data_IF_092400825859
#
_entry.id   IF_092400825859
#
_cell.length_a   1.000
_cell.length_b   1.000
_cell.length_c   1.000
_cell.angle_alpha   90.00
_cell.angle_beta   90.00
_cell.angle_gamma   90.00
#
_symmetry.space_group_name_H-M   'P 1'
#
loop_
_entity.id
_entity.type
_entity.pdbx_description
1 polymer ?
#
# COMPACT_ATOMS: atom_id res chain seq x y z
N UNK A 1 -1.84 -12.47 0.02
CA UNK A 1 -2.00 -10.86 0.90
C UNK A 1 -2.63 -10.28 1.60
N UNK A 2 -3.79 -11.41 2.16
CA UNK A 2 -4.91 -11.44 3.55
C UNK A 2 -3.37 -12.01 4.89
N UNK A 3 -2.62 -12.37 4.55
CA UNK A 3 -1.73 -12.71 5.67
C UNK A 3 -0.58 -11.95 5.54
N UNK A 4 -0.01 -11.38 4.33
CA UNK A 4 0.73 -10.16 4.64
C UNK A 4 0.41 -9.30 5.93
N UNK A 5 -0.90 -8.92 5.58
CA UNK A 5 -1.37 -7.80 6.01
C UNK A 5 -1.83 -7.59 7.40
N UNK A 6 -1.85 -9.37 7.68
CA UNK A 6 -2.39 -9.79 9.03
C UNK A 6 -1.42 -9.91 9.89
N UNK A 7 0.16 -10.58 9.48
CA UNK A 7 1.35 -10.80 10.06
C UNK A 7 1.92 -9.44 10.67
N UNK A 8 2.00 -8.08 9.73
CA UNK A 8 2.29 -6.97 9.69
C UNK A 8 1.40 -5.98 10.78
N UNK A 9 -0.07 -6.57 11.38
CA UNK A 9 -1.08 -5.99 12.05
C UNK A 9 -1.73 -4.96 11.07
N UNK A 10 -1.97 -5.42 10.17
CA UNK A 10 -3.02 -4.14 9.54
C UNK A 10 -4.11 -4.31 10.20
N UNK A 11 -4.68 -2.79 10.72
CA UNK A 11 -6.28 -3.13 11.29
C UNK A 11 -7.24 -3.73 11.25
N UNK A 12 -7.59 -4.14 9.72
CA UNK A 12 -8.97 -3.77 9.03
C UNK A 12 -8.39 -6.15 8.04
N UNK A 13 -9.71 -6.74 8.59
CA UNK A 13 -9.79 -7.80 7.76
C UNK A 13 -9.85 -7.69 6.54
N UNK A 14 -8.73 -8.24 5.38
CA UNK A 14 -8.94 -8.06 4.29
C UNK A 14 -8.63 -9.29 3.30
N UNK A 15 -9.25 -9.84 2.22
CA UNK A 15 -9.47 -10.85 1.33
C UNK A 15 -8.86 -10.27 -0.09
N UNK A 16 -8.40 -11.57 -1.08
CA UNK A 16 -8.61 -11.13 -2.35
C UNK A 16 -10.07 -10.87 -2.97
N UNK A 17 -11.23 -11.27 -2.35
CA UNK A 17 -12.28 -11.14 -2.81
C UNK A 17 -12.96 -9.57 -2.81
N UNK A 18 -12.45 -8.91 -1.79
CA UNK A 18 -12.78 -7.29 -1.50
C UNK A 18 -12.01 -7.06 -2.86
N UNK A 19 -11.41 -7.51 -3.74
CA UNK A 19 -10.61 -6.74 -4.79
C UNK A 19 -11.56 -7.50 -6.24
N UNK A 20 -12.45 -8.63 -6.04
CA UNK A 20 -12.82 -9.10 -7.56
C UNK A 20 -13.92 -8.07 -8.12
N UNK A 21 -14.45 -6.69 -7.34
CA UNK A 21 -14.61 -5.41 -7.90
C UNK A 21 -14.01 -4.13 -7.35
N UNK A 22 -13.99 -3.66 -8.59
CA UNK A 22 -12.96 -2.51 -8.05
C UNK A 22 -13.39 -1.74 -6.60
N UNK A 23 -11.99 -1.73 -5.50
CA UNK A 23 -11.93 -1.03 -4.71
C UNK A 23 -10.76 0.08 -3.95
N UNK A 24 -11.29 0.75 -4.99
CA UNK A 24 -10.03 1.88 -4.68
C UNK A 24 -10.06 2.47 -3.30
N UNK A 25 -11.14 2.68 -2.37
CA UNK A 25 -10.99 3.00 -0.63
C UNK A 25 -10.17 2.01 0.04
N UNK A 26 -10.54 0.54 -0.40
CA UNK A 26 -9.14 -0.58 0.33
C UNK A 26 -7.70 -0.53 0.04
N UNK A 27 -7.02 0.23 -1.22
CA UNK A 27 -6.27 0.08 -1.45
C UNK A 27 -6.03 1.53 -1.32
N UNK A 28 -6.42 2.90 -1.20
CA UNK A 28 -6.19 4.02 -0.87
C UNK A 28 -5.84 3.48 1.30
N UNK A 29 -6.35 3.16 1.59
CA UNK A 29 -6.42 2.69 2.87
C UNK A 29 -5.22 2.32 3.47
N UNK A 30 -5.04 0.83 2.47
CA UNK A 30 -3.91 -0.34 2.83
C UNK A 30 -2.82 0.19 1.96
N UNK A 31 -2.98 1.38 1.19
CA UNK A 31 -1.59 1.66 0.67
C UNK A 31 -0.53 2.56 1.84
N UNK A 32 -1.45 3.89 2.65
CA UNK A 32 -1.55 4.99 3.17
C UNK A 32 -0.47 4.12 4.72
N UNK A 33 -1.46 2.88 5.29
CA UNK A 33 -0.99 2.29 6.65
C UNK A 33 0.53 1.86 5.74
N UNK A 34 0.65 1.25 5.05
CA UNK A 34 2.16 0.63 4.39
C UNK A 34 2.88 1.32 4.31
N UNK A 35 2.67 2.24 3.68
CA UNK A 35 3.89 3.95 3.56
C UNK A 35 3.62 4.22 4.50
N UNK A 36 3.33 5.01 5.51
CA UNK A 36 3.11 5.02 6.79
C UNK A 36 4.08 4.08 7.75
N UNK A 37 4.05 3.04 7.84
CA UNK A 37 4.92 1.84 8.78
C UNK A 37 6.35 1.55 8.17
N UNK A 38 6.41 2.27 6.64
CA UNK A 38 7.39 2.04 5.70
C UNK A 38 8.45 3.39 6.89
N UNK A 39 8.02 4.77 5.96
CA UNK A 39 8.38 6.07 6.48
C UNK A 39 7.54 6.52 6.99
N UNK A 40 7.40 7.20 8.46
CA UNK A 40 6.55 7.64 9.46
C UNK A 40 6.26 9.15 8.84
N UNK A 41 7.34 9.88 8.31
CA UNK A 41 7.42 10.74 7.70
C UNK A 41 7.20 11.46 6.65
N UNK A 42 6.54 10.45 6.17
CA UNK A 42 5.91 10.39 4.50
C UNK A 42 5.05 11.47 4.82
N UNK A 43 4.91 12.70 3.72
CA UNK A 43 3.84 13.28 3.21
C UNK A 43 3.06 13.15 1.97
N UNK A 44 1.68 12.68 2.49
CA UNK A 44 1.02 12.26 1.75
C UNK A 44 -0.35 12.74 2.20
N UNK A 45 -0.90 13.50 0.75
CA UNK A 45 -2.16 13.90 0.48
C UNK A 45 -2.99 12.98 0.95
N UNK A 46 -4.50 13.55 1.50
CA UNK A 46 -5.11 12.84 2.15
C UNK A 46 -6.50 12.77 1.51
N UNK A 47 -6.71 13.88 0.20
CA UNK A 47 -8.01 14.23 -0.65
C UNK A 47 -7.87 12.99 -1.53
N UNK A 48 -8.77 12.05 -1.86
CA UNK A 48 -9.37 10.79 -1.87
C UNK A 48 -10.88 11.34 -2.99
N UNK A 49 -10.93 12.33 -2.12
CA UNK A 49 -12.84 12.61 -2.81
C UNK A 49 -12.57 12.87 -4.55
N UNK A 50 -11.28 13.83 -4.92
CA UNK A 50 -11.15 14.53 -6.38
C UNK A 50 -10.74 13.36 -7.31
N UNK A 51 -11.03 13.35 -8.00
CA UNK A 51 -9.72 12.71 -9.09
C UNK A 51 -8.91 12.96 -9.01
N UNK A 52 -8.16 14.25 -9.14
CA UNK A 52 -6.80 14.53 -9.03
C UNK A 52 -6.25 14.62 -7.71
N UNK A 53 -7.06 14.40 -6.56
CA UNK A 53 -6.88 14.22 -5.06
C UNK A 53 -6.11 12.95 -4.95
N UNK A 54 -7.18 11.76 -5.99
CA UNK A 54 -6.67 9.78 -5.81
C UNK A 54 -5.03 10.51 -6.33
N UNK A 55 -5.21 10.83 -8.22
CA UNK A 55 -3.89 10.67 -8.42
C UNK A 55 -2.24 11.34 -8.11
N UNK A 56 -2.84 12.56 -6.92
CA UNK A 56 -1.69 13.23 -6.01
C UNK A 56 -1.82 12.25 -5.29
N UNK A 57 -2.41 11.78 -4.47
CA UNK A 57 -2.29 10.37 -3.58
C UNK A 57 -1.32 9.35 -3.77
N UNK A 58 -1.71 8.99 -4.91
CA UNK A 58 -1.04 7.81 -5.60
C UNK A 58 0.75 8.26 -6.04
N UNK A 59 0.51 9.16 -6.57
CA UNK A 59 2.19 9.27 -7.01
C UNK A 59 2.48 9.70 -5.80
N UNK A 60 2.29 10.18 -4.95
CA UNK A 60 3.03 10.66 -3.34
C UNK A 60 3.50 9.35 -2.69
N UNK A 61 2.62 8.61 -2.63
CA UNK A 61 3.34 6.85 -2.48
C UNK A 61 4.11 6.62 -3.46
N UNK A 62 4.13 6.69 -4.42
CA UNK A 62 5.31 5.83 -5.85
C UNK A 62 6.39 6.88 -5.62
N UNK A 63 6.15 7.71 -5.49
CA UNK A 63 7.78 8.53 -5.33
C UNK A 63 8.55 8.31 -3.85
N UNK A 64 7.95 8.03 -2.86
CA UNK A 64 8.05 7.99 -1.33
C UNK A 64 8.50 6.03 -1.63
N UNK A 65 7.99 5.56 -2.17
CA UNK A 65 8.83 4.11 -2.41
C UNK A 65 9.65 3.84 -3.17
N UNK A 66 9.98 4.62 -4.12
CA UNK A 66 10.68 4.64 -5.13
C UNK A 66 11.78 5.25 -4.90
N UNK A 67 11.81 6.43 -3.73
CA UNK A 67 12.89 6.60 -3.56
C UNK A 67 13.75 6.22 -1.99
N UNK A 68 12.89 5.79 -0.96
CA UNK A 68 13.16 5.48 0.08
C UNK A 68 13.08 3.87 0.15
N UNK A 69 12.41 3.05 -0.80
CA UNK A 69 12.53 1.35 -0.93
C UNK A 69 13.16 0.61 -1.97
N UNK A 70 13.67 1.93 -3.56
CA UNK A 70 13.84 1.32 -4.23
C UNK A 70 12.54 0.44 -4.79
N UNK A 71 11.35 0.82 -4.95
CA UNK A 71 10.07 0.25 -5.31
C UNK A 71 9.24 1.18 -6.24
N UNK A 72 9.43 0.55 -7.22
CA UNK A 72 8.71 1.12 -8.14
C UNK A 72 6.96 0.89 -8.68
N UNK A 73 6.41 1.25 -8.16
CA UNK A 73 4.71 1.00 -8.01
C UNK A 73 3.97 1.44 -9.40
N UNK A 74 2.89 0.58 -10.07
CA UNK A 74 2.23 0.97 -11.15
C UNK A 74 0.99 1.66 -10.50
N UNK A 75 0.91 3.24 -10.45
CA UNK A 75 -0.32 3.95 -9.77
C UNK A 75 -1.96 3.74 -10.82
N UNK A 76 -1.44 3.20 -12.04
CA UNK A 76 -2.84 2.36 -12.81
C UNK A 76 -3.24 1.90 -12.34
N UNK A 77 -2.31 0.49 -12.00
CA UNK A 77 -3.09 -0.69 -11.55
C UNK A 77 -3.49 -0.60 -9.73
N UNK A 78 -3.04 0.52 -8.94
CA UNK A 78 -3.52 0.49 -8.20
C UNK A 78 -4.63 1.52 -7.65
N UNK A 79 -5.32 2.89 -8.70
CA UNK A 79 -6.35 3.08 -9.13
C UNK A 79 -6.86 2.38 -9.56
N UNK A 80 -7.15 1.65 -10.15
CA UNK A 80 -8.24 0.08 -10.75
C UNK A 80 -8.87 -0.19 -9.46
N UNK A 81 -8.06 -0.40 -8.46
CA UNK A 81 -8.87 -1.54 -7.51
C UNK A 81 -9.01 -2.49 -7.45
N UNK A 82 -8.16 -3.34 -8.38
CA UNK A 82 -8.91 -4.69 -8.75
C UNK A 82 -7.51 -5.63 -7.99
N UNK A 83 -7.93 -6.80 -8.41
CA UNK A 83 -6.45 -7.98 -8.11
C UNK A 83 -5.25 -7.60 -8.83
N UNK A 84 -4.72 -6.49 -9.84
CA UNK A 84 -3.58 -5.65 -9.89
C UNK A 84 -3.46 -4.69 -8.63
N UNK A 85 -4.09 -3.82 -8.48
CA UNK A 85 -3.68 -3.12 -7.26
C UNK A 85 -3.38 -4.37 -6.34
N UNK A 86 -4.05 -5.61 -5.59
CA UNK A 86 -3.27 -6.11 -4.79
C UNK A 86 -1.52 -6.52 -4.92
N UNK A 87 -0.99 -6.74 -6.58
CA UNK A 87 -0.02 -7.51 -6.68
C UNK A 87 0.76 -6.44 -6.45
N UNK A 88 0.52 -4.68 -6.41
CA UNK A 88 1.65 -3.75 -6.42
C UNK A 88 1.62 -3.51 -4.76
N UNK A 89 0.71 -3.80 -4.10
CA UNK A 89 -0.03 -3.33 -2.26
C UNK A 89 1.28 -4.38 -1.60
N UNK A 90 1.14 -5.74 -2.78
CA UNK A 90 1.96 -6.97 -2.42
C UNK A 90 3.84 -6.39 -2.05
N UNK A 91 4.32 -5.59 -3.32
CA UNK A 91 5.66 -4.98 -2.96
C UNK A 91 5.70 -5.06 -1.76
N UNK A 92 5.25 -3.69 -1.30
CA UNK A 92 5.71 -3.01 -0.26
C UNK A 92 5.57 -3.89 1.60
N UNK A 93 4.00 -5.12 0.99
CA UNK A 93 3.99 -5.64 2.17
C UNK A 93 5.28 -7.05 2.48
N UNK A 94 5.93 -7.01 1.42
CA UNK A 94 6.98 -8.27 1.31
C UNK A 94 7.71 -7.77 2.10
N UNK A 95 8.45 -6.26 1.49
CA UNK A 95 9.69 -5.69 1.74
C UNK A 95 9.87 -5.19 3.49
N UNK A 96 8.44 -4.98 3.99
CA UNK A 96 8.16 -4.71 5.66
C UNK A 96 8.03 -6.15 6.34
N UNK A 97 7.42 -7.36 5.36
CA UNK A 97 7.56 -8.64 6.56
C UNK A 97 9.07 -9.20 6.44
N UNK A 98 9.82 -9.02 5.06
CA UNK A 98 11.26 -9.43 5.58
C UNK A 98 11.63 -8.36 6.34
N UNK A 99 11.63 -7.09 7.06
CA UNK A 99 12.22 -6.91 7.64
C UNK A 99 11.89 -6.78 9.00
N UNK A 100 10.63 -7.32 9.43
CA UNK A 100 10.52 -8.02 10.42
C UNK A 100 10.75 -9.32 10.90
N UNK A 101 10.93 -9.79 10.38
CA UNK A 101 11.63 -11.43 10.04
C UNK A 101 13.19 -10.98 10.19
N UNK A 102 13.89 -10.03 9.64
CA UNK A 102 14.93 -9.92 10.10
C UNK A 102 15.29 -9.29 11.49
N UNK A 103 14.51 -8.98 12.30
CA UNK A 103 14.63 -8.44 13.57
C UNK A 103 14.44 -9.66 14.71
N UNK A 104 14.67 -10.97 14.51
CA UNK A 104 14.39 -11.67 15.49
C UNK A 104 15.65 -11.44 16.92
N UNK A 105 15.23 -10.65 17.86
CA UNK A 105 15.66 -10.37 19.21
C UNK A 105 16.73 -9.04 18.58
N UNK A 106 16.76 -7.85 19.16
CA UNK A 106 17.53 -6.92 19.52
C UNK A 106 17.03 -6.95 21.44
#
# INVERSE_FOLDING_TARGET
FSEYMKVLGYHRIVSLENFRTPNFGLVADALYWLCERYDPTAEISDDLNSEKGRVEFLKGIAETMAAKARIKLNIKSLYRGDGFAVRELLKIAKVLHESLRATPNS
#
